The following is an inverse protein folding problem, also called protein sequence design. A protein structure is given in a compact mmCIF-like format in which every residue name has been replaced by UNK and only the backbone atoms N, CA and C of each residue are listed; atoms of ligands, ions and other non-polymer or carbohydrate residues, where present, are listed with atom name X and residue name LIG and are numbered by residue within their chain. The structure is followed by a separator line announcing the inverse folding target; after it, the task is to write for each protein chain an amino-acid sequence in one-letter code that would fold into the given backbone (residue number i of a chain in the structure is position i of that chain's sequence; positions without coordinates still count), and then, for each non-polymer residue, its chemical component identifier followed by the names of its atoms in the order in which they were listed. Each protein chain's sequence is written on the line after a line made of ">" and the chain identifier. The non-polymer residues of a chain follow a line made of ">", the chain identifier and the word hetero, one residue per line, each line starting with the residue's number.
data_IF_665685200311
#
_entry.id   IF_665685200311
#
_cell.length_a   1.000
_cell.length_b   1.000
_cell.length_c   1.000
_cell.angle_alpha   90.00
_cell.angle_beta   90.00
_cell.angle_gamma   90.00
#
_symmetry.space_group_name_H-M   'P 1'
#
loop_
_entity.id
_entity.type
_entity.pdbx_description
1 polymer ?
#
# COMPACT_ATOMS: atom_id res chain seq x y z
N UNK A 1 5.98 14.36 -27.66
CA UNK A 1 7.89 15.04 -27.41
C UNK A 1 7.37 16.24 -26.73
N UNK A 2 7.38 16.79 -25.23
CA UNK A 2 7.23 18.33 -24.93
C UNK A 2 9.01 18.23 -24.72
N UNK A 3 9.31 18.98 -25.95
CA UNK A 3 11.06 19.91 -25.66
C UNK A 3 10.37 20.72 -24.55
N UNK A 4 10.94 20.03 -23.62
CA UNK A 4 11.53 21.03 -22.44
C UNK A 4 12.23 21.67 -22.56
N UNK A 5 12.26 22.88 -22.69
CA UNK A 5 13.68 24.27 -23.11
C UNK A 5 14.41 24.26 -21.73
N UNK A 6 15.59 23.42 -21.64
CA UNK A 6 16.36 23.11 -20.45
C UNK A 6 17.17 23.95 -20.11
N UNK A 7 17.17 24.86 -20.88
CA UNK A 7 18.45 26.59 -20.53
C UNK A 7 17.52 26.99 -19.49
N UNK A 8 16.63 26.65 -18.89
CA UNK A 8 16.13 27.20 -17.37
C UNK A 8 16.35 26.39 -16.03
N UNK A 9 16.69 25.66 -16.74
CA UNK A 9 16.53 24.39 -15.07
C UNK A 9 18.05 24.36 -14.68
N UNK A 10 17.95 24.91 -13.16
CA UNK A 10 18.99 24.58 -12.40
C UNK A 10 18.98 23.18 -11.66
N UNK A 11 19.96 22.90 -12.01
CA UNK A 11 20.43 21.30 -12.17
C UNK A 11 21.38 21.36 -11.02
N UNK A 12 21.83 20.08 -10.59
CA UNK A 12 20.61 18.90 -10.77
C UNK A 12 19.18 18.87 -10.37
N UNK A 13 18.44 17.96 -10.91
CA UNK A 13 16.69 18.91 -10.15
C UNK A 13 15.91 17.29 -10.78
N UNK A 14 14.44 17.24 -10.11
CA UNK A 14 14.13 16.13 -10.35
C UNK A 14 12.67 17.12 -11.12
N UNK A 15 12.18 16.35 -12.23
CA UNK A 15 10.85 16.79 -12.74
C UNK A 15 9.48 16.40 -13.05
N UNK A 16 8.88 15.91 -12.42
CA UNK A 16 7.41 15.35 -12.49
C UNK A 16 6.39 15.37 -13.48
N UNK A 17 6.11 14.58 -14.33
CA UNK A 17 5.36 15.31 -15.51
C UNK A 17 4.17 14.89 -14.75
N UNK A 18 2.79 15.59 -14.38
CA UNK A 18 1.59 15.68 -13.85
C UNK A 18 0.75 15.53 -14.69
N UNK A 19 1.16 15.22 -15.73
CA UNK A 19 0.03 15.01 -17.18
C UNK A 19 -0.12 13.32 -16.95
N UNK A 20 1.37 12.83 -16.83
CA UNK A 20 1.47 11.19 -16.63
C UNK A 20 0.71 10.70 -15.09
N UNK A 21 1.31 11.21 -14.01
CA UNK A 21 0.20 11.11 -13.13
C UNK A 21 -1.40 10.78 -13.16
N UNK A 22 -2.03 12.00 -14.10
CA UNK A 22 -3.49 11.86 -14.33
C UNK A 22 -3.48 10.46 -15.17
N UNK A 23 -2.66 10.41 -16.08
CA UNK A 23 -3.06 8.90 -16.95
C UNK A 23 -2.76 7.92 -16.39
N UNK A 24 -2.02 7.60 -14.96
CA UNK A 24 -1.94 6.54 -14.45
C UNK A 24 -3.03 6.71 -13.70
N UNK A 25 -3.43 7.48 -13.11
CA UNK A 25 -5.15 7.39 -12.22
C UNK A 25 -5.79 7.54 -12.72
N UNK A 26 -5.96 7.34 -14.46
CA UNK A 26 -7.28 7.04 -15.62
C UNK A 26 -7.13 5.60 -15.59
N UNK A 27 -5.97 4.94 -15.54
CA UNK A 27 -6.02 3.59 -15.58
C UNK A 27 -6.97 2.90 -13.93
N UNK A 28 -6.21 3.84 -12.73
CA UNK A 28 -6.42 2.99 -11.76
C UNK A 28 -8.33 3.21 -11.71
N UNK A 29 -8.75 4.58 -12.04
CA UNK A 29 -9.89 4.74 -12.47
C UNK A 29 -10.95 3.56 -12.71
N UNK A 30 -10.11 3.16 -13.52
CA UNK A 30 -11.13 2.29 -14.52
C UNK A 30 -11.17 0.91 -13.81
N UNK A 31 -10.68 0.56 -12.67
CA UNK A 31 -10.11 -0.52 -12.41
C UNK A 31 -11.41 -0.33 -10.95
N UNK A 32 -11.26 0.76 -10.23
CA UNK A 32 -12.29 1.29 -9.29
C UNK A 32 -13.52 0.82 -9.85
N UNK A 33 -13.61 1.70 -11.04
CA UNK A 33 -15.06 1.44 -11.56
C UNK A 33 -15.54 0.03 -12.05
N UNK A 34 -14.53 -0.79 -12.26
CA UNK A 34 -14.82 -2.29 -12.63
C UNK A 34 -14.97 -2.96 -10.64
N UNK A 35 -14.66 -3.16 -10.20
CA UNK A 35 -14.32 -3.62 -8.95
C UNK A 35 -14.77 -3.01 -8.04
N UNK A 36 -15.09 -1.76 -7.73
CA UNK A 36 -15.54 -0.88 -6.28
C UNK A 36 -14.81 -1.17 -5.33
N UNK A 37 -13.53 -1.73 -5.59
CA UNK A 37 -12.41 -1.43 -4.77
C UNK A 37 -12.07 -0.01 -3.95
N UNK A 38 -11.59 0.07 -3.40
CA UNK A 38 -10.86 1.27 -2.46
C UNK A 38 -9.38 1.46 -2.67
N UNK A 39 -9.05 2.58 -2.87
CA UNK A 39 -7.49 2.67 -3.52
C UNK A 39 -6.70 3.94 -2.52
N UNK A 40 -5.90 3.57 -1.76
CA UNK A 40 -5.08 4.43 -0.75
C UNK A 40 -4.01 4.72 -1.03
N UNK A 41 -3.78 5.85 -0.75
CA UNK A 41 -2.28 6.41 -1.20
C UNK A 41 -1.20 5.82 -0.36
N UNK A 42 -0.22 5.73 -0.85
CA UNK A 42 0.83 4.74 0.79
C UNK A 42 1.87 5.76 0.25
N UNK A 43 2.23 6.73 1.62
CA UNK A 43 3.31 7.47 1.31
C UNK A 43 4.22 7.36 1.23
N UNK A 44 5.05 6.45 2.32
CA UNK A 44 6.11 5.79 1.92
C UNK A 44 6.90 5.62 0.85
N UNK A 45 5.97 5.30 -0.61
CA UNK A 45 6.70 5.51 -1.78
C UNK A 45 6.48 6.98 -2.65
N UNK A 46 6.16 7.92 -2.23
CA UNK A 46 5.87 9.21 -2.97
C UNK A 46 4.86 9.88 -1.66
N UNK A 47 6.24 10.98 -1.21
CA UNK A 47 5.11 11.72 -0.01
C UNK A 47 5.37 13.41 0.03
N UNK A 48 5.39 13.59 -1.75
CA UNK A 48 5.69 15.45 -1.95
C UNK A 48 4.64 16.08 -1.85
N UNK A 49 4.97 16.73 -0.84
CA UNK A 49 3.25 17.52 -0.19
C UNK A 49 2.92 18.73 -0.72
N UNK A 50 3.59 18.91 -2.02
CA UNK A 50 3.04 19.68 -3.04
C UNK A 50 2.45 19.41 -4.35
N UNK A 51 2.70 17.76 -4.77
CA UNK A 51 1.92 17.29 -5.79
C UNK A 51 1.06 16.45 -5.13
N UNK A 52 1.16 15.86 -4.48
CA UNK A 52 0.13 14.99 -3.62
C UNK A 52 -1.12 15.27 -3.79
N UNK A 53 -1.21 16.69 -2.84
CA UNK A 53 -2.50 17.50 -2.72
C UNK A 53 -3.55 17.57 -4.12
N UNK A 54 -2.32 17.71 -4.95
CA UNK A 54 -3.11 17.73 -6.84
C UNK A 54 -3.69 16.57 -7.20
N UNK A 55 -4.05 15.33 -6.44
CA UNK A 55 -4.36 14.74 -6.90
C UNK A 55 -5.03 13.71 -5.92
N UNK A 56 -4.97 14.31 -4.85
CA UNK A 56 -5.55 13.45 -3.50
C UNK A 56 -6.68 12.85 -3.56
N UNK A 57 -7.62 13.80 -3.89
CA UNK A 57 -9.01 13.57 -4.09
C UNK A 57 -9.39 12.12 -5.19
N UNK A 58 -8.98 11.92 -5.74
CA UNK A 58 -8.98 10.06 -6.44
C UNK A 58 -8.99 9.47 -5.16
N UNK A 59 -8.02 9.17 -4.24
CA UNK A 59 -8.24 8.12 -3.18
C UNK A 59 -8.85 8.37 -2.43
N UNK A 60 -9.72 7.38 -1.85
CA UNK A 60 -10.13 6.81 -0.76
C UNK A 60 -9.82 6.82 0.70
N UNK A 61 -8.29 6.86 0.61
CA UNK A 61 -7.77 7.19 2.02
C UNK A 61 -6.43 7.29 1.85
N UNK A 62 -5.37 7.17 2.67
CA UNK A 62 -4.08 7.45 2.83
C UNK A 62 -3.04 5.78 3.80
N UNK A 63 -2.23 5.07 3.17
CA UNK A 63 -1.76 4.27 4.07
C UNK A 63 -0.09 4.99 4.29
N UNK A 64 -0.51 4.85 5.66
CA UNK A 64 1.27 5.20 6.57
C UNK A 64 2.13 4.62 7.12
N UNK A 65 2.90 4.64 7.49
CA UNK A 65 3.90 3.71 7.78
C UNK A 65 4.52 4.40 8.79
N UNK A 66 4.41 5.29 9.60
CA UNK A 66 4.61 6.35 10.24
C UNK A 66 4.43 7.36 11.41
N UNK A 67 4.43 7.50 12.33
CA UNK A 67 3.83 8.82 13.13
C UNK A 67 3.75 9.43 11.90
N UNK A 68 4.65 10.20 11.33
CA UNK A 68 4.94 11.26 10.53
C UNK A 68 4.18 11.54 9.26
N UNK A 69 4.23 10.16 8.64
CA UNK A 69 3.40 10.15 7.54
C UNK A 69 1.71 10.05 7.94
N UNK A 70 1.48 9.16 9.37
CA UNK A 70 -0.46 9.40 9.42
C UNK A 70 -0.21 10.83 9.78
N UNK A 71 0.63 12.23 10.68
CA UNK A 71 0.75 13.58 11.00
C UNK A 71 -0.16 14.15 9.76
N UNK A 72 0.84 13.48 8.57
CA UNK A 72 0.83 14.15 7.08
C UNK A 72 -0.18 14.16 6.37
N UNK A 73 -0.90 12.70 6.74
CA UNK A 73 -2.16 11.99 6.29
C UNK A 73 -3.48 13.09 6.42
N UNK A 74 -3.38 13.00 7.83
CA UNK A 74 -4.57 13.76 8.90
C UNK A 74 -4.39 15.15 8.58
N UNK A 75 -3.30 16.10 8.65
CA UNK A 75 -3.21 17.49 8.69
C UNK A 75 -3.12 17.91 6.92
N UNK A 76 -2.46 17.56 6.11
CA UNK A 76 -2.52 18.18 5.04
C UNK A 76 -3.57 17.53 3.88
N UNK A 77 -3.17 16.02 3.82
CA UNK A 77 -4.37 15.52 3.10
C UNK A 77 -6.13 15.14 3.27
N UNK A 78 -6.18 15.62 4.51
CA UNK A 78 -7.60 15.12 5.21
C UNK A 78 -8.31 14.25 4.52
N UNK A 79 -7.63 12.70 4.78
CA UNK A 79 -8.07 11.54 4.45
C UNK A 79 -8.37 10.59 5.40
N UNK A 80 -9.21 9.61 4.86
CA UNK A 80 -8.98 8.91 6.44
C UNK A 80 -7.26 7.78 6.02
N UNK A 81 -6.90 7.74 7.06
CA UNK A 81 -5.77 7.23 7.26
C UNK A 81 -5.32 5.72 7.80
N UNK A 82 -5.06 4.87 6.79
CA UNK A 82 -4.27 3.67 7.57
C UNK A 82 -3.71 3.07 7.87
N UNK A 83 -2.82 3.03 9.24
CA UNK A 83 -1.21 3.22 9.47
C UNK A 83 -0.94 1.43 9.88
N UNK A 84 0.03 1.30 9.15
CA UNK A 84 0.63 -0.12 9.67
C UNK A 84 2.11 0.56 9.72
N UNK A 85 2.63 -0.13 10.91
CA UNK A 85 4.30 -0.37 11.03
C UNK A 85 4.77 -1.76 11.93
N UNK A 86 5.99 -2.49 11.44
CA UNK A 86 6.03 -3.14 12.01
C UNK A 86 6.48 -3.78 13.36
N UNK A 87 6.86 -2.27 13.99
CA UNK A 87 6.99 -1.77 15.04
C UNK A 87 5.88 -0.52 15.94
N UNK A 88 4.97 -0.56 16.84
CA UNK A 88 4.65 0.94 17.32
C UNK A 88 5.63 0.61 18.62
N UNK A 89 6.11 2.03 18.71
CA UNK A 89 6.83 2.76 19.37
C UNK A 89 5.59 3.01 21.02
N UNK A 90 5.77 2.46 22.13
CA UNK A 90 5.03 3.18 23.72
C UNK A 90 4.51 4.75 23.72
N UNK A 91 5.65 5.45 23.00
CA UNK A 91 5.58 6.96 23.54
C UNK A 91 4.70 7.16 22.00
N UNK A 92 4.86 6.73 21.03
CA UNK A 92 4.16 7.52 19.49
C UNK A 92 2.59 6.75 19.59
N UNK A 93 2.06 5.80 20.01
CA UNK A 93 1.02 4.87 19.65
C UNK A 93 0.36 5.58 19.68
N UNK A 94 -0.44 7.00 21.23
CA UNK A 94 -1.60 7.17 21.29
C UNK A 94 -1.53 9.01 20.55
N UNK A 95 -0.37 9.09 19.74
CA UNK A 95 -0.59 10.03 18.86
C UNK A 95 -1.07 9.53 17.33
N UNK A 96 -0.27 8.04 16.96
CA UNK A 96 -0.77 7.35 15.77
C UNK A 96 -2.23 6.99 16.16
N UNK A 97 -2.76 6.71 16.97
CA UNK A 97 -3.89 6.28 17.19
C UNK A 97 -5.14 7.80 16.91
N UNK A 98 -4.47 8.61 17.12
CA UNK A 98 -5.15 10.69 16.98
C UNK A 98 -5.38 10.76 15.38
N UNK A 99 -4.28 10.32 14.74
CA UNK A 99 -4.25 10.46 13.26
C UNK A 99 -4.56 9.02 12.59
N UNK A 100 -5.10 8.32 13.18
CA UNK A 100 -5.13 7.02 12.20
C UNK A 100 -7.06 6.65 12.62
N UNK A 101 -7.48 6.01 11.40
CA UNK A 101 -8.81 5.57 10.83
C UNK A 101 -8.55 4.21 11.84
N UNK A 102 -7.44 3.92 10.69
CA UNK A 102 -7.28 2.39 11.09
C UNK A 102 -6.18 2.22 11.51
N UNK A 103 -6.19 0.77 12.19
CA UNK A 103 -4.70 0.53 12.51
C UNK A 103 -4.46 -0.67 12.80
N UNK A 104 -3.26 -0.98 12.04
CA UNK A 104 -3.15 -2.15 11.65
C UNK A 104 -1.61 -3.20 12.67
N UNK A 105 -1.52 -4.25 13.02
CA UNK A 105 -0.91 -4.78 14.40
C UNK A 105 -0.04 -5.54 13.47
N UNK A 106 0.99 -5.71 13.40
CA UNK A 106 1.98 -6.93 12.72
C UNK A 106 2.14 -8.11 13.41
N UNK A 107 1.62 -7.96 15.10
CA UNK A 107 1.38 -9.38 15.86
C UNK A 107 0.61 -9.30 16.78
N UNK A 108 0.41 -11.00 17.87
CA UNK A 108 -0.50 -10.86 18.00
C UNK A 108 0.13 -10.06 19.36
N UNK A 109 0.68 -9.74 19.80
CA UNK A 109 2.16 -9.23 21.10
C UNK A 109 1.71 -7.14 21.02
N UNK A 110 1.64 -6.95 19.86
CA UNK A 110 1.38 -5.63 19.38
C UNK A 110 -0.65 -5.46 19.74
N UNK A 111 -1.06 -6.53 19.00
CA UNK A 111 -2.55 -6.08 19.49
C UNK A 111 -2.32 -6.27 20.99
N UNK A 112 -2.29 -7.10 21.97
CA UNK A 112 -2.08 -7.30 23.03
C UNK A 112 -1.99 -5.98 24.01
N UNK A 113 -1.33 -5.13 23.84
CA UNK A 113 -0.72 -4.27 24.24
C UNK A 113 -1.38 -2.63 23.81
N UNK A 114 -2.10 -2.82 22.61
CA UNK A 114 -2.28 -1.22 21.83
C UNK A 114 -3.74 -1.55 21.39
N UNK A 115 -4.59 -2.36 21.64
CA UNK A 115 -6.04 -2.90 21.45
C UNK A 115 -6.58 -1.77 22.00
N UNK A 116 -6.69 -2.44 23.35
CA UNK A 116 -7.40 -1.06 24.14
C UNK A 116 -7.75 0.44 24.35
N UNK A 117 -6.03 1.05 23.59
CA UNK A 117 -5.90 2.44 23.52
C UNK A 117 -6.78 2.59 22.36
N UNK A 118 -6.53 1.43 20.88
CA UNK A 118 -7.42 1.55 19.78
C UNK A 118 -8.72 1.84 20.26
N UNK A 119 -9.36 1.24 20.61
CA UNK A 119 -10.83 0.95 21.41
C UNK A 119 -11.45 2.23 21.64
N UNK A 120 -10.60 2.66 22.79
CA UNK A 120 -10.75 4.44 23.37
C UNK A 120 -10.80 5.32 22.24
N UNK A 121 -10.21 5.31 21.48
CA UNK A 121 -9.73 6.32 20.50
C UNK A 121 -10.58 5.81 19.15
N UNK A 122 -11.30 4.79 19.40
CA UNK A 122 -12.60 4.55 17.84
C UNK A 122 -11.75 4.87 17.08
N UNK A 123 -10.51 3.86 17.01
CA UNK A 123 -9.85 3.25 15.67
C UNK A 123 -10.27 1.62 15.47
N UNK A 124 -10.36 1.64 13.42
CA UNK A 124 -10.49 0.81 13.43
C UNK A 124 -9.53 -0.48 13.54
N UNK A 125 -9.60 -1.46 14.34
CA UNK A 125 -8.17 -2.67 14.34
C UNK A 125 -7.90 -3.29 12.80
N UNK A 126 -6.76 -3.90 12.76
CA UNK A 126 -6.80 -4.91 11.85
C UNK A 126 -5.47 -5.80 12.06
N UNK A 127 -5.01 -6.76 11.51
CA UNK A 127 -3.80 -7.40 11.49
C UNK A 127 -3.34 -7.54 9.84
N UNK A 128 -1.64 -7.80 10.18
CA UNK A 128 -1.09 -8.03 9.20
C UNK A 128 -0.76 -9.45 8.98
N UNK A 129 -1.64 -10.55 8.06
CA UNK A 129 -1.18 -11.76 8.07
C UNK A 129 0.17 -11.77 7.17
N UNK A 130 0.64 -12.99 7.03
CA UNK A 130 1.75 -13.83 6.71
C UNK A 130 0.81 -14.79 5.75
N UNK A 131 0.96 -15.08 4.36
CA UNK A 131 0.44 -16.24 4.17
C UNK A 131 1.73 -17.25 3.07
N UNK A 132 2.67 -16.88 4.07
CA UNK A 132 3.70 -18.30 3.78
C UNK A 132 4.34 -17.57 2.17
N UNK A 133 3.28 -16.61 1.44
CA UNK A 133 3.52 -17.12 -0.15
C UNK A 133 4.08 -15.66 -0.66
N UNK A 134 5.33 -15.87 -1.56
CA UNK A 134 5.57 -14.41 -1.90
C UNK A 134 6.39 -14.56 -3.29
N UNK A 135 6.45 -14.72 -4.23
CA UNK A 135 7.23 -14.27 -5.48
C UNK A 135 8.27 -13.14 -5.59
N UNK A 136 8.64 -12.59 -4.66
CA UNK A 136 9.74 -11.65 -4.38
C UNK A 136 11.09 -12.58 -4.54
N UNK A 137 11.54 -12.66 -5.46
CA UNK A 137 12.93 -13.26 -5.58
C UNK A 137 14.23 -13.03 -4.13
N UNK A 138 14.35 -11.75 -4.51
CA UNK A 138 15.08 -11.23 -3.34
C UNK A 138 15.26 -11.74 -1.92
N UNK A 139 15.61 -12.29 -1.32
CA UNK A 139 15.95 -12.36 -0.10
C UNK A 139 15.35 -11.90 0.77
N UNK A 140 16.37 -10.39 0.77
CA UNK A 140 16.61 -9.36 1.74
C UNK A 140 15.26 -8.99 2.07
N UNK A 141 14.24 -8.73 0.93
CA UNK A 141 13.17 -7.91 0.86
C UNK A 141 11.86 -8.74 0.89
N UNK A 142 12.21 -9.98 0.52
CA UNK A 142 10.99 -11.02 0.04
C UNK A 142 10.16 -11.12 1.97
N UNK A 143 8.62 -10.59 1.95
CA UNK A 143 8.54 -9.98 3.37
C UNK A 143 7.64 -11.87 3.60
N UNK A 144 7.56 -12.36 2.90
CA UNK A 144 7.17 -14.01 3.31
C UNK A 144 8.70 -15.07 3.53
N UNK A 145 9.29 -15.20 3.36
CA UNK A 145 10.79 -15.11 3.93
C UNK A 145 10.77 -16.31 5.36
N UNK A 146 10.98 -16.93 5.64
CA UNK A 146 11.01 -17.92 6.74
C UNK A 146 11.44 -17.43 8.13
N UNK A 147 12.30 -16.21 7.79
CA UNK A 147 12.95 -15.34 8.92
C UNK A 147 12.19 -13.74 8.62
N UNK A 148 11.16 -13.85 8.20
CA UNK A 148 10.20 -12.81 7.97
C UNK A 148 9.57 -12.00 9.12
N UNK A 149 9.77 -10.53 9.85
CA UNK A 149 8.85 -9.92 10.91
C UNK A 149 7.84 -10.07 10.48
N UNK A 150 7.25 -9.88 9.67
CA UNK A 150 6.02 -9.54 8.88
C UNK A 150 5.09 -10.47 9.14
N UNK A 151 3.95 -10.02 9.78
CA UNK A 151 2.63 -10.59 10.02
C UNK A 151 2.67 -11.94 10.79
N UNK A 152 1.20 -12.35 11.06
CA UNK A 152 1.01 -13.52 11.91
C UNK A 152 0.89 -14.14 10.72
N UNK A 153 1.02 -15.42 10.62
CA UNK A 153 1.11 -17.04 10.17
C UNK A 153 -0.54 -17.49 10.36
N UNK A 154 -0.99 -18.16 9.46
CA UNK A 154 -2.22 -18.50 10.21
C UNK A 154 -2.34 -19.73 11.44
N UNK A 155 -1.06 -20.47 11.62
CA UNK A 155 -1.04 -21.70 12.53
C UNK A 155 -1.09 -20.30 13.56
N UNK A 156 -0.63 -19.32 13.81
CA UNK A 156 -0.78 -18.91 15.00
C UNK A 156 -2.17 -17.83 15.30
N UNK A 157 -3.31 -17.98 14.41
CA UNK A 157 -4.61 -17.24 14.66
C UNK A 157 -5.51 -18.30 15.19
N UNK A 158 -6.66 -17.28 15.83
CA UNK A 158 -7.56 -18.22 16.46
C UNK A 158 -8.87 -17.20 16.44
N UNK A 159 -9.99 -18.00 16.83
CA UNK A 159 -10.99 -17.09 16.44
C UNK A 159 -11.80 -15.95 17.35
N UNK A 160 -11.00 -16.16 18.76
CA UNK A 160 -11.01 -14.76 19.75
C UNK A 160 -10.70 -13.52 18.61
N UNK A 161 -9.77 -13.60 18.08
CA UNK A 161 -8.93 -12.28 17.75
C UNK A 161 -9.80 -11.91 16.56
N UNK A 162 -10.79 -12.74 15.68
CA UNK A 162 -11.48 -12.18 14.68
C UNK A 162 -12.49 -11.75 15.36
N UNK A 163 -13.28 -12.27 16.77
CA UNK A 163 -14.07 -10.76 17.48
C UNK A 163 -14.03 -9.43 18.33
N UNK A 164 -12.42 -8.89 17.99
CA UNK A 164 -11.91 -7.66 18.42
C UNK A 164 -11.37 -7.02 17.29
N UNK A 165 -11.41 -7.60 16.26
CA UNK A 165 -10.85 -6.60 15.10
C UNK A 165 -11.14 -6.53 13.37
N UNK A 166 -11.38 -6.10 12.94
CA UNK A 166 -12.55 -5.34 11.92
C UNK A 166 -12.03 -5.98 10.44
N UNK A 167 -10.63 -6.48 10.59
CA UNK A 167 -10.38 -6.44 9.15
C UNK A 167 -8.67 -7.08 9.25
N UNK A 168 -8.25 -7.36 7.85
CA UNK A 168 -6.32 -8.32 7.68
C UNK A 168 -6.04 -7.18 6.58
N UNK A 169 -4.74 -7.32 6.89
CA UNK A 169 -3.69 -6.77 5.85
C UNK A 169 -2.56 -7.59 5.31
N UNK A 170 -2.71 -7.65 3.82
CA UNK A 170 -1.23 -8.38 3.87
C UNK A 170 -0.51 -7.66 3.05
N UNK A 171 1.36 -7.49 2.63
CA UNK A 171 1.65 -6.91 1.54
C UNK A 171 2.81 -7.85 1.15
N UNK A 172 3.00 -8.73 -0.14
CA UNK A 172 3.51 -9.63 -0.32
C UNK A 172 4.24 -9.51 -1.79
N UNK A 173 3.77 -8.76 -2.25
CA UNK A 173 3.86 -8.02 -4.30
C UNK A 173 5.10 -6.94 -3.74
N UNK A 174 5.81 -7.01 -5.00
CA UNK A 174 7.06 -5.57 -5.22
C UNK A 174 7.51 -6.05 -6.92
N UNK A 175 6.64 -5.23 -7.16
CA UNK A 175 7.05 -4.55 -8.77
C UNK A 175 6.06 -5.85 -9.76
N UNK A 176 5.57 -6.75 -9.02
CA UNK A 176 4.58 -7.62 -10.09
C UNK A 176 2.90 -7.48 -10.82
N UNK A 177 2.82 -8.55 -11.14
CA UNK A 177 1.66 -8.88 -12.27
C UNK A 177 0.49 -9.04 -12.05
N UNK A 178 -0.71 -9.31 -12.51
CA UNK A 178 -1.95 -9.70 -12.11
C UNK A 178 -2.56 -10.94 -11.93
N UNK A 179 -0.86 -12.12 -12.63
CA UNK A 179 -0.67 -13.30 -12.50
C UNK A 179 -0.45 -13.95 -11.16
N UNK A 180 0.53 -12.67 -10.93
CA UNK A 180 0.81 -12.75 -9.11
C UNK A 180 -0.43 -12.82 -8.16
N UNK A 181 -1.11 -11.54 -8.69
CA UNK A 181 -2.06 -11.39 -7.75
C UNK A 181 -3.18 -12.14 -7.90
N UNK A 182 -3.49 -12.85 -8.92
CA UNK A 182 -4.20 -13.87 -8.86
C UNK A 182 -4.03 -14.88 -7.95
N UNK A 183 -2.59 -15.51 -7.98
CA UNK A 183 -2.13 -16.68 -7.03
C UNK A 183 -1.80 -16.33 -5.44
N UNK A 184 -1.78 -15.15 -5.25
CA UNK A 184 -1.93 -14.38 -3.96
C UNK A 184 -2.82 -14.83 -3.44
N UNK A 185 -3.89 -14.24 -3.98
CA UNK A 185 -5.77 -14.36 -3.82
C UNK A 185 -5.68 -15.75 -3.14
N UNK A 186 -5.67 -16.64 -4.24
CA UNK A 186 -5.94 -17.95 -4.03
C UNK A 186 -5.71 -18.89 -2.75
N UNK A 187 -3.92 -18.44 -2.77
CA UNK A 187 -3.07 -18.70 -1.57
C UNK A 187 -3.90 -18.31 -0.13
N UNK A 188 -3.72 -16.75 -0.03
CA UNK A 188 -5.20 -16.17 1.03
C UNK A 188 -6.17 -16.79 1.03
N UNK A 189 -7.19 -17.27 0.16
CA UNK A 189 -8.46 -18.03 -0.26
C UNK A 189 -8.08 -19.37 0.89
N UNK A 190 -7.15 -19.81 0.28
CA UNK A 190 -6.81 -21.36 0.66
C UNK A 190 -6.30 -21.34 2.29
N UNK A 191 -5.74 -20.76 2.88
CA UNK A 191 -5.53 -20.66 4.18
C UNK A 191 -5.86 -20.02 5.05
N UNK A 192 -6.95 -19.07 4.87
CA UNK A 192 -7.64 -17.90 5.82
C UNK A 192 -8.53 -18.06 5.29
N UNK A 193 -9.61 -19.13 4.91
CA UNK A 193 -10.86 -19.09 4.55
C UNK A 193 -11.81 -18.47 5.80
N UNK A 194 -11.51 -20.07 6.25
CA UNK A 194 -12.60 -19.74 7.92
C UNK A 194 -12.35 -18.52 8.94
N UNK A 195 -11.31 -17.58 8.44
CA UNK A 195 -11.57 -16.00 9.02
C UNK A 195 -11.90 -14.92 8.07
N UNK A 196 -11.81 -15.72 6.74
CA UNK A 196 -12.58 -14.06 5.66
C UNK A 196 -14.00 -13.71 5.97
N UNK A 197 -14.99 -14.60 6.53
CA UNK A 197 -16.09 -14.21 6.60
C UNK A 197 -16.54 -13.57 7.99
N UNK A 198 -15.15 -13.26 8.87
CA UNK A 198 -15.32 -12.87 10.09
C UNK A 198 -15.12 -11.20 9.86
N UNK A 199 -14.51 -10.55 8.84
CA UNK A 199 -14.06 -9.29 8.77
C UNK A 199 -15.27 -8.50 7.83
N UNK A 200 -15.23 -7.28 7.85
CA UNK A 200 -15.05 -5.74 7.57
C UNK A 200 -14.58 -6.10 5.86
N UNK A 201 -13.46 -5.76 6.20
CA UNK A 201 -12.63 -5.58 5.22
C UNK A 201 -11.08 -6.37 4.86
N UNK A 202 -10.68 -6.48 3.67
CA UNK A 202 -9.46 -7.18 3.54
C UNK A 202 -8.36 -5.95 2.65
N UNK A 203 -7.17 -6.09 3.33
CA UNK A 203 -6.59 -4.85 2.04
C UNK A 203 -5.13 -5.54 1.51
N UNK A 204 -5.00 -5.79 0.56
CA UNK A 204 -4.44 -6.71 -0.45
C UNK A 204 -2.86 -6.17 -0.53
N UNK A 205 -2.74 -4.75 0.28
CA UNK A 205 -1.64 -4.32 0.11
C UNK A 205 -1.06 -3.60 -0.87
N UNK A 206 0.38 -3.25 -1.41
CA UNK A 206 1.02 -2.42 -2.23
C UNK A 206 1.41 -3.46 -3.50
N UNK A 207 2.55 -3.11 -4.38
CA UNK A 207 3.59 -4.19 -4.98
C UNK A 207 2.91 -4.34 -6.38
N UNK A 208 1.31 -3.73 -6.75
CA UNK A 208 0.98 -4.26 -8.17
C UNK A 208 1.29 -3.05 -9.12
N UNK A 209 1.88 -3.22 -10.32
CA UNK A 209 2.27 -2.59 -11.79
C UNK A 209 1.27 -2.31 -12.16
N UNK A 210 -0.21 -1.93 -11.57
CA UNK A 210 -1.70 -1.94 -12.35
C UNK A 210 -1.42 -0.56 -13.63
N UNK A 211 -0.70 -0.02 -13.67
CA UNK A 211 -0.23 0.81 -14.67
C UNK A 211 0.99 0.73 -15.84
N UNK A 212 1.30 -0.76 -15.52
CA UNK A 212 2.12 -0.97 -17.11
C UNK A 212 1.69 -1.28 -17.74
N UNK A 213 1.84 -1.44 -19.14
CA UNK A 213 1.24 -1.58 -20.20
C UNK A 213 1.42 -3.20 -20.10
N UNK A 214 2.36 -3.99 -19.61
CA UNK A 214 2.13 -5.15 -19.78
C UNK A 214 1.25 -6.12 -18.23
N UNK A 215 0.43 -4.98 -17.99
CA UNK A 215 -0.39 -5.67 -16.32
C UNK A 215 -1.68 -5.65 -17.20
N UNK A 216 -2.29 -6.79 -16.84
CA UNK A 216 -3.59 -8.08 -17.21
C UNK A 216 -4.57 -6.96 -15.99
N UNK A 217 -5.48 -5.73 -16.45
CA UNK A 217 -6.22 -5.14 -16.09
C UNK A 217 -7.53 -5.78 -15.92
N UNK A 218 -7.73 -6.73 -16.81
CA UNK A 218 -9.11 -7.80 -17.03
C UNK A 218 -8.79 -8.88 -15.95
N UNK A 219 -7.69 -9.62 -16.12
CA UNK A 219 -7.52 -10.34 -14.92
C UNK A 219 -7.22 -9.46 -13.55
N UNK A 220 -6.89 -8.95 -13.06
CA UNK A 220 -7.08 -8.39 -12.23
C UNK A 220 -8.26 -7.75 -11.86
N UNK A 221 -9.56 -7.15 -12.58
CA UNK A 221 -10.83 -6.76 -12.31
C UNK A 221 -11.67 -8.90 -12.13
N UNK A 222 -11.04 -9.99 -12.55
CA UNK A 222 -11.95 -10.81 -12.26
C UNK A 222 -11.24 -11.49 -10.95
N UNK A 223 -9.99 -11.55 -10.60
CA UNK A 223 -9.48 -11.77 -9.37
C UNK A 223 -10.11 -11.33 -8.25
N UNK A 224 -10.62 -9.82 -8.55
CA UNK A 224 -11.15 -9.19 -7.10
C UNK A 224 -12.53 -9.08 -7.10
N UNK A 225 -13.41 -9.44 -8.28
CA UNK A 225 -15.08 -9.64 -8.39
C UNK A 225 -15.02 -10.97 -7.89
N UNK A 226 -13.68 -11.95 -8.12
CA UNK A 226 -14.41 -13.51 -7.17
C UNK A 226 -14.40 -13.35 -6.20
N UNK A 227 -13.49 -12.34 -5.47
CA UNK A 227 -13.36 -12.04 -3.73
C UNK A 227 -14.56 -11.40 -3.50
N UNK A 228 -15.47 -10.34 -3.86
CA UNK A 228 -16.91 -9.80 -3.64
C UNK A 228 -17.73 -10.67 -3.95
N UNK A 229 -17.72 -11.33 -4.90
CA UNK A 229 -18.64 -12.46 -4.96
C UNK A 229 -18.74 -13.41 -3.55
N UNK A 230 -17.44 -13.99 -3.16
CA UNK A 230 -17.46 -15.12 -2.24
C UNK A 230 -17.33 -14.39 -0.67
N UNK A 231 -17.26 -13.33 -0.57
CA UNK A 231 -17.09 -12.79 0.75
C UNK A 231 -17.65 -11.43 1.09
N UNK A 232 -18.42 -11.14 2.09
CA UNK A 232 -18.78 -9.35 2.13
C UNK A 232 -18.23 -8.71 2.57
N UNK A 233 -16.79 -8.16 2.13
CA UNK A 233 -16.26 -7.18 2.76
C UNK A 233 -15.80 -6.18 1.89
N UNK A 234 -15.23 -4.40 2.08
CA UNK A 234 -14.81 -4.08 1.28
C UNK A 234 -13.08 -4.49 1.46
N UNK A 235 -12.50 -3.91 0.00
CA UNK A 235 -11.27 -4.59 -0.56
C UNK A 235 -10.54 -3.19 -0.90
N UNK A 236 -9.82 -3.24 -0.09
CA UNK A 236 -8.27 -1.84 -0.28
C UNK A 236 -7.03 -2.33 -1.00
N UNK A 237 -6.87 -2.12 -2.18
CA UNK A 237 -5.14 -1.88 -2.67
C UNK A 237 -4.52 -0.34 -1.97
N UNK A 238 -2.97 -0.52 -2.47
CA UNK A 238 -2.11 0.15 -1.91
C UNK A 238 -1.55 1.03 -3.01
N UNK A 239 -1.62 1.36 -4.00
CA UNK A 239 -0.67 1.49 -5.37
C UNK A 239 -0.18 2.79 -5.33
N UNK A 240 0.77 2.95 -4.61
CA UNK A 240 2.00 3.80 -4.40
C UNK A 240 2.99 4.18 -5.80
N UNK A 241 3.53 3.38 -5.99
CA UNK A 241 4.39 3.45 -7.22
C UNK A 241 4.16 3.33 -8.60
N UNK A 242 2.93 2.75 -8.70
CA UNK A 242 2.03 2.38 -10.29
C UNK A 242 1.26 4.30 -10.49
N UNK A 243 1.19 4.83 -8.95
CA UNK A 243 0.92 5.92 -9.44
C UNK A 243 1.73 6.85 -10.44
N UNK A 244 2.94 6.58 -9.78
CA UNK A 244 4.16 7.61 -10.43
C UNK A 244 5.10 6.97 -11.55
N UNK A 245 4.96 5.77 -11.70
CA UNK A 245 5.40 5.14 -12.62
C UNK A 245 5.69 5.83 -13.98
N UNK A 246 6.80 6.31 -14.34
CA UNK A 246 7.17 6.99 -15.76
C UNK A 246 7.02 8.17 -15.12
N UNK A 247 6.62 9.07 -14.35
CA UNK A 247 6.21 10.51 -14.26
C UNK A 247 7.62 11.37 -13.96
N UNK A 248 8.81 10.73 -13.79
CA UNK A 248 9.75 11.55 -13.38
C UNK A 248 11.24 11.31 -13.99
N UNK A 249 11.40 12.69 -14.25
CA UNK A 249 13.22 12.64 -14.71
C UNK A 249 14.05 13.31 -13.76
N UNK A 250 15.16 12.78 -14.15
CA UNK A 250 16.57 13.19 -13.47
C UNK A 250 17.00 14.19 -14.12
N UNK A 251 17.49 15.57 -14.25
CA UNK A 251 18.07 16.29 -14.49
C UNK A 251 19.57 16.56 -14.21
N UNK A 252 20.61 16.56 -14.88
CA UNK A 252 21.62 16.97 -14.62
C UNK A 252 22.47 17.72 -15.95
N UNK A 253 23.23 18.24 -15.23
CA UNK A 253 24.49 18.65 -16.50
C UNK A 253 25.76 18.03 -15.88
N UNK A 254 26.70 17.63 -17.46
CA UNK A 254 28.44 17.47 -16.80
C UNK A 254 28.89 18.29 -17.26
N UNK A 255 29.34 18.39 -15.75
CA UNK A 255 30.30 19.74 -15.56
C UNK A 255 32.36 19.19 -15.70
N UNK A 256 32.44 18.19 -16.18
CA UNK A 256 33.67 17.60 -16.63
C UNK A 256 33.68 16.18 -17.29
N UNK A 257 34.73 16.14 -17.96
CA UNK A 257 34.95 15.26 -18.94
C UNK A 257 36.40 14.93 -18.71
N UNK A 258 36.93 13.50 -17.74
CA UNK A 258 38.05 13.29 -17.62
C UNK A 258 38.16 11.78 -18.18
N UNK A 259 39.76 12.33 -19.13
CA UNK A 259 39.97 10.89 -19.34
C UNK A 259 41.07 10.10 -19.04
N UNK A 260 40.57 8.78 -18.47
CA UNK A 260 41.58 7.58 -18.06
C UNK A 260 42.34 7.02 -19.00
N UNK A 261 43.12 7.37 -19.52
CA UNK A 261 44.14 6.68 -21.46
C UNK A 261 43.25 5.72 -21.74
N UNK A 262 41.95 5.33 -21.95
CA UNK A 262 40.69 4.08 -22.32
C UNK A 262 40.68 5.37 -23.49
#
# INVERSE_FOLDING_TARGET
>A
MFFLNMDYLETPCHIIDLDKIKNNISILSLLKKKTNIKILFALKGFSNDKIVPMFIDFFDGVSASSLWEAQLAHDLLKKPVHTYSPAYKRNDINQIIDYSDYLIFNSLNQFSLFSQDCILGHVKQGIRINPEYSEVEKYAINPCHPFSRFGIKADDLNDSIFKKISGIHFHTMCEQFSDTLRRTIDVIDSNFNQYLHKIDWINLGGGQLFTDSSYSLDEAVNCINSLHKKYEFDIFVEPCETVVLNTGYFVASVIDIIHNGI
#
